data_IF_364617264421
#
_entry.id   IF_364617264421
#
_cell.length_a   1.000
_cell.length_b   1.000
_cell.length_c   1.000
_cell.angle_alpha   90.00
_cell.angle_beta   90.00
_cell.angle_gamma   90.00
#
_symmetry.space_group_name_H-M   'P 1'
#
loop_
_entity.id
_entity.type
_entity.pdbx_description
1 polymer ?
#
# COMPACT_ATOMS: atom_id res chain seq x y z
N UNK A 1 45.00 -54.08 -29.19
CA UNK A 1 43.92 -54.00 -30.72
C UNK A 1 43.01 -52.99 -30.47
N UNK A 2 43.03 -52.19 -31.09
CA UNK A 2 41.66 -51.53 -32.16
C UNK A 2 40.49 -51.26 -31.48
N UNK A 3 40.32 -49.83 -31.16
CA UNK A 3 39.52 -49.16 -31.74
C UNK A 3 38.60 -49.63 -31.79
N UNK A 4 36.97 -48.40 -31.34
CA UNK A 4 36.85 -47.24 -32.02
C UNK A 4 35.71 -46.18 -31.51
N UNK A 5 36.22 -44.38 -31.66
CA UNK A 5 35.33 -43.95 -31.45
C UNK A 5 34.25 -43.38 -31.97
N UNK A 6 33.23 -42.88 -31.20
CA UNK A 6 32.06 -42.15 -31.73
C UNK A 6 31.46 -41.12 -30.99
N UNK A 7 31.78 -39.96 -31.76
CA UNK A 7 31.92 -38.47 -30.97
C UNK A 7 29.81 -38.88 -31.53
N UNK A 8 29.15 -38.01 -30.87
CA UNK A 8 27.97 -37.55 -31.48
C UNK A 8 27.58 -36.32 -30.15
N UNK A 9 27.77 -35.16 -30.83
CA UNK A 9 27.74 -34.05 -30.17
C UNK A 9 25.82 -34.14 -30.09
N UNK A 10 25.53 -33.33 -29.30
CA UNK A 10 24.25 -32.83 -29.32
C UNK A 10 24.17 -31.52 -28.52
N UNK A 11 24.36 -30.33 -29.41
CA UNK A 11 23.42 -29.30 -29.02
C UNK A 11 22.62 -28.55 -28.37
N UNK A 12 22.80 -28.30 -26.78
CA UNK A 12 21.53 -28.22 -26.22
C UNK A 12 21.56 -26.26 -26.98
N UNK A 13 20.18 -26.50 -27.66
CA UNK A 13 19.71 -25.10 -27.62
C UNK A 13 18.96 -24.78 -26.36
N UNK A 14 19.87 -23.35 -26.23
CA UNK A 14 19.14 -22.93 -24.31
C UNK A 14 18.28 -21.78 -25.56
N UNK A 15 17.11 -22.34 -25.47
CA UNK A 15 15.59 -21.73 -25.83
C UNK A 15 15.30 -20.56 -24.34
N UNK A 16 16.51 -19.32 -24.45
CA UNK A 16 15.87 -18.33 -23.41
C UNK A 16 14.83 -17.91 -24.12
N UNK A 17 13.45 -18.32 -23.60
CA UNK A 17 12.65 -17.79 -23.68
C UNK A 17 11.98 -16.25 -23.15
N UNK A 18 12.25 -15.52 -24.16
CA UNK A 18 11.21 -14.10 -24.64
C UNK A 18 10.15 -13.77 -23.06
N UNK A 19 10.94 -13.26 -22.17
CA UNK A 19 9.43 -12.51 -21.03
C UNK A 19 10.63 -11.13 -20.75
N UNK A 20 10.71 -10.79 -21.79
CA UNK A 20 11.22 -9.14 -21.57
C UNK A 20 10.68 -8.50 -23.19
N UNK A 21 9.97 -8.57 -23.65
CA UNK A 21 9.23 -7.99 -24.62
C UNK A 21 7.95 -7.16 -24.32
N UNK A 22 7.14 -7.53 -23.00
CA UNK A 22 6.55 -7.02 -22.80
C UNK A 22 6.42 -5.35 -22.03
N UNK A 23 7.73 -5.35 -21.54
CA UNK A 23 8.48 -3.94 -20.41
C UNK A 23 8.92 -2.87 -21.21
N UNK A 24 9.56 -3.27 -22.73
CA UNK A 24 9.83 -2.37 -23.69
C UNK A 24 8.76 -1.28 -24.18
N UNK A 25 8.00 -2.29 -24.60
CA UNK A 25 6.38 -1.01 -24.87
C UNK A 25 5.72 -0.04 -24.37
N UNK A 26 6.09 -0.17 -22.91
CA UNK A 26 5.61 0.90 -21.78
C UNK A 26 6.29 1.72 -21.71
N UNK A 27 7.68 1.66 -22.25
CA UNK A 27 8.83 3.49 -21.80
C UNK A 27 8.32 4.29 -22.79
N UNK A 28 7.35 4.07 -23.86
CA UNK A 28 7.08 5.07 -25.01
C UNK A 28 6.05 5.92 -24.87
N UNK A 29 5.00 5.52 -24.04
CA UNK A 29 3.84 6.15 -23.70
C UNK A 29 4.25 7.14 -22.83
N UNK A 30 3.96 8.44 -23.17
CA UNK A 30 3.47 9.85 -22.21
C UNK A 30 3.14 9.71 -21.02
N UNK A 31 3.73 10.15 -20.04
CA UNK A 31 3.18 10.21 -18.61
C UNK A 31 3.18 11.14 -18.02
N UNK A 32 2.33 11.75 -17.22
CA UNK A 32 2.22 12.99 -16.22
C UNK A 32 1.73 12.65 -15.57
N UNK A 33 2.22 12.79 -13.76
CA UNK A 33 1.72 12.79 -12.73
C UNK A 33 1.01 13.86 -12.51
N UNK A 34 0.02 14.20 -11.38
CA UNK A 34 -0.67 14.72 -11.04
C UNK A 34 -0.20 16.53 -10.34
N UNK A 35 -0.63 17.15 -10.64
CA UNK A 35 -0.16 18.78 -10.05
C UNK A 35 -0.59 18.76 -8.28
N UNK A 36 0.14 17.98 -7.72
CA UNK A 36 -0.31 17.99 -6.56
C UNK A 36 0.30 19.33 -5.46
N UNK A 37 -1.07 20.18 -4.89
CA UNK A 37 -1.19 21.38 -4.29
C UNK A 37 -1.08 21.46 -2.60
N UNK A 38 0.29 20.93 -2.53
CA UNK A 38 0.11 20.45 -0.43
C UNK A 38 -0.62 21.87 0.30
N UNK A 39 -1.29 21.60 0.86
CA UNK A 39 -1.98 22.28 2.18
C UNK A 39 -1.38 23.28 2.65
N UNK A 40 -1.78 24.75 3.01
CA UNK A 40 -0.76 25.71 3.35
C UNK A 40 -0.69 25.15 5.44
N UNK A 41 -1.43 24.79 5.69
CA UNK A 41 -1.69 24.24 7.11
C UNK A 41 -1.21 22.47 7.16
N UNK A 42 -0.55 22.22 6.62
CA UNK A 42 0.36 20.55 6.75
C UNK A 42 1.23 20.56 7.74
N UNK A 43 1.15 19.49 8.65
CA UNK A 43 0.08 18.25 9.18
C UNK A 43 -0.84 18.83 9.40
N UNK A 44 -2.11 18.61 8.61
CA UNK A 44 -3.32 18.42 9.14
C UNK A 44 -3.91 17.87 10.35
N UNK A 45 -3.28 16.37 10.71
CA UNK A 45 -3.59 15.69 11.89
C UNK A 45 -2.07 15.28 12.30
N UNK A 46 -1.60 16.30 13.35
CA UNK A 46 -0.45 16.10 13.67
C UNK A 46 -0.42 15.02 15.16
N UNK A 47 0.60 14.18 16.04
CA UNK A 47 0.55 13.31 16.59
C UNK A 47 -0.16 14.25 18.10
N UNK A 48 -0.23 12.96 19.39
CA UNK A 48 -0.58 13.84 20.48
C UNK A 48 -1.69 14.46 20.70
N UNK A 49 -3.17 14.41 20.15
CA UNK A 49 -4.22 14.52 20.22
C UNK A 49 -4.84 13.99 21.34
N UNK A 50 -4.38 12.65 21.65
CA UNK A 50 -4.82 11.90 22.46
C UNK A 50 -3.99 10.48 23.25
N UNK A 51 -3.97 10.05 24.09
CA UNK A 51 -3.23 8.47 24.72
C UNK A 51 -2.60 8.01 23.71
N UNK A 52 -3.55 7.82 22.57
CA UNK A 52 -3.57 6.29 21.55
C UNK A 52 -2.51 6.91 20.22
N UNK A 53 -2.02 8.20 20.05
CA UNK A 53 -1.18 8.72 19.05
C UNK A 53 0.01 9.90 19.39
N UNK A 54 0.21 9.97 20.33
CA UNK A 54 1.10 10.67 20.71
C UNK A 54 2.51 10.37 20.31
N UNK A 55 2.89 9.08 19.74
CA UNK A 55 3.88 8.43 19.15
C UNK A 55 4.12 9.19 17.84
N UNK A 56 2.91 8.60 16.96
CA UNK A 56 2.60 9.21 15.57
C UNK A 56 0.92 9.59 15.22
N UNK A 57 0.80 9.25 13.88
CA UNK A 57 -0.57 9.62 13.33
C UNK A 57 0.16 8.70 11.59
N UNK A 58 0.18 7.50 11.34
CA UNK A 58 0.59 7.20 10.25
C UNK A 58 -0.60 6.44 9.57
N UNK A 59 -0.64 6.00 8.33
CA UNK A 59 -1.62 4.96 7.48
C UNK A 59 -2.72 5.59 6.73
N UNK A 60 -2.90 7.35 6.16
CA UNK A 60 -4.26 7.37 6.06
C UNK A 60 -5.11 6.57 5.23
N UNK A 61 -6.72 6.06 5.76
CA UNK A 61 -7.38 5.50 4.47
C UNK A 61 -8.75 6.50 4.77
N UNK A 62 -8.90 7.18 4.32
CA UNK A 62 -10.18 8.28 4.13
C UNK A 62 -11.36 7.41 3.29
N UNK A 63 -12.41 7.32 4.02
CA UNK A 63 -13.86 7.18 3.26
C UNK A 63 -14.81 8.17 3.54
N UNK A 64 -15.53 8.47 2.14
CA UNK A 64 -16.55 9.79 2.17
C UNK A 64 -17.41 9.37 2.30
N UNK A 65 -17.73 9.77 3.83
CA UNK A 65 -19.88 9.82 4.07
C UNK A 65 -20.62 10.21 4.22
N UNK A 66 -21.38 10.96 3.48
CA UNK A 66 -22.35 11.76 3.86
C UNK A 66 -21.46 13.15 3.08
N UNK A 67 -21.67 14.73 4.13
CA UNK A 67 -20.65 15.31 4.12
C UNK A 67 -19.01 15.30 4.90
N UNK A 68 -18.77 14.38 5.19
CA UNK A 68 -17.76 14.39 6.30
C UNK A 68 -16.83 13.02 5.71
N UNK A 69 -15.73 13.26 6.09
CA UNK A 69 -14.07 12.55 5.77
C UNK A 69 -14.31 11.06 7.08
N UNK A 70 -14.12 10.61 7.19
CA UNK A 70 -13.68 9.29 8.04
C UNK A 70 -12.37 8.80 7.89
N UNK A 71 -11.45 9.66 8.54
CA UNK A 71 -10.32 9.09 8.56
C UNK A 71 -9.96 8.28 9.29
N UNK A 72 -9.29 6.88 8.64
CA UNK A 72 -8.78 5.55 9.41
C UNK A 72 -7.46 5.93 9.23
N UNK A 73 -6.51 5.75 10.85
CA UNK A 73 -5.23 6.00 11.13
C UNK A 73 -4.61 4.81 11.98
N UNK A 74 -3.29 4.84 11.95
CA UNK A 74 -2.63 4.28 12.69
C UNK A 74 -2.56 4.88 13.63
N UNK A 75 -2.98 5.27 15.02
CA UNK A 75 -2.16 5.91 16.46
C UNK A 75 -0.80 4.84 16.70
N UNK A 76 0.03 5.56 17.22
CA UNK A 76 0.71 4.61 18.70
C UNK A 76 0.76 5.21 19.74
N UNK A 77 0.71 4.46 20.46
CA UNK A 77 0.63 5.00 22.50
C UNK A 77 2.15 5.58 22.95
N UNK A 78 2.67 5.69 23.59
CA UNK A 78 3.66 6.34 24.46
C UNK A 78 4.72 4.73 24.44
N UNK A 79 4.07 3.16 24.05
CA UNK A 79 4.51 2.35 24.18
C UNK A 79 5.08 1.77 22.74
N UNK A 80 4.82 2.71 22.10
CA UNK A 80 4.75 2.13 20.48
C UNK A 80 3.55 1.02 20.28
N UNK A 81 2.76 0.66 21.23
CA UNK A 81 1.51 -0.07 21.13
C UNK A 81 0.70 0.78 19.86
N UNK A 82 0.47 0.33 18.53
CA UNK A 82 -0.42 0.73 17.69
C UNK A 82 -1.82 0.06 17.17
N UNK A 83 -2.32 1.06 17.45
CA UNK A 83 -4.25 1.23 17.34
C UNK A 83 -4.43 1.40 16.06
N UNK A 84 -5.31 1.02 15.36
CA UNK A 84 -6.88 1.99 14.17
C UNK A 84 -7.72 2.69 15.09
N UNK A 85 -7.37 3.80 14.69
CA UNK A 85 -8.24 5.55 15.11
C UNK A 85 -8.57 5.57 14.47
N UNK A 86 -10.12 6.56 14.56
CA UNK A 86 -10.51 7.11 13.81
C UNK A 86 -10.97 9.05 14.39
N UNK A 87 -10.43 9.68 13.13
CA UNK A 87 -11.15 11.15 12.94
C UNK A 87 -11.72 11.29 12.23
N UNK A 88 -12.79 12.33 12.29
CA UNK A 88 -13.84 12.87 11.09
C UNK A 88 -13.74 14.23 11.27
N UNK A 89 -14.11 15.12 10.01
CA UNK A 89 -13.88 16.42 9.84
C UNK A 89 -14.84 16.57 8.92
N UNK A 90 -15.79 17.77 8.56
CA UNK A 90 -16.39 18.03 7.18
C UNK A 90 -15.32 18.12 6.29
N UNK A 91 -16.05 17.72 4.96
CA UNK A 91 -15.33 18.07 3.43
C UNK A 91 -14.56 19.23 3.41
N UNK A 92 -14.96 20.63 3.70
CA UNK A 92 -14.67 21.43 3.57
C UNK A 92 -14.18 22.28 4.49
N UNK A 93 -13.49 21.55 5.68
CA UNK A 93 -13.12 22.08 6.48
C UNK A 93 -11.48 20.86 7.13
N UNK A 94 -10.83 20.29 6.36
CA UNK A 94 -10.34 19.11 6.18
C UNK A 94 -8.83 19.25 7.34
N UNK A 95 -9.00 20.33 8.23
CA UNK A 95 -7.92 20.96 9.49
C UNK A 95 -8.66 20.93 10.41
N UNK A 96 -9.67 20.45 10.53
CA UNK A 96 -10.75 20.17 11.82
C UNK A 96 -11.39 19.20 12.50
N UNK A 97 -10.13 18.16 12.39
CA UNK A 97 -10.10 16.92 12.92
C UNK A 97 -10.96 16.56 14.03
N UNK A 98 -12.47 16.04 14.32
CA UNK A 98 -12.69 15.66 15.81
C UNK A 98 -12.03 14.01 15.94
N UNK A 99 -11.30 13.79 16.86
CA UNK A 99 -10.94 12.29 16.92
C UNK A 99 -11.50 11.93 18.01
N UNK A 100 -11.46 10.39 17.48
CA UNK A 100 -12.48 9.63 18.00
C UNK A 100 -11.49 8.06 18.94
N UNK A 101 -10.30 8.12 18.97
CA UNK A 101 -9.88 7.51 19.77
C UNK A 101 -9.35 5.75 18.74
N UNK A 102 -9.42 4.71 19.15
CA UNK A 102 -9.03 3.55 18.97
C UNK A 102 -10.21 2.87 18.55
N UNK A 103 -10.51 1.70 17.39
CA UNK A 103 -11.62 1.53 16.87
C UNK A 103 -11.82 -0.19 17.82
N UNK A 104 -10.90 -0.54 18.19
CA UNK A 104 -10.53 -1.69 18.65
C UNK A 104 -9.21 -2.16 19.33
N UNK A 105 -9.37 -3.20 20.12
CA UNK A 105 -8.09 -3.76 20.82
C UNK A 105 -7.38 -4.33 19.92
N UNK A 106 -5.92 -4.30 20.49
CA UNK A 106 -4.90 -5.25 19.62
C UNK A 106 -5.17 -6.53 20.17
N UNK A 107 -4.84 -7.50 19.61
CA UNK A 107 -5.11 -9.27 20.53
C UNK A 107 -4.08 -8.96 21.47
N UNK A 108 -4.29 -10.26 22.19
CA UNK A 108 -3.56 -10.86 23.55
C UNK A 108 -2.34 -11.44 23.24
N UNK A 109 -1.18 -11.54 23.89
CA UNK A 109 -0.02 -12.44 24.15
C UNK A 109 -0.29 -13.52 23.15
N UNK A 110 0.46 -13.54 22.11
CA UNK A 110 0.91 -14.66 21.24
C UNK A 110 -0.35 -14.30 19.94
N UNK A 111 -1.14 -13.17 20.19
CA UNK A 111 -2.11 -13.54 19.02
C UNK A 111 -1.07 -12.66 17.62
N UNK A 112 -1.64 -12.75 16.44
CA UNK A 112 -0.82 -12.19 15.17
C UNK A 112 -0.98 -10.57 14.92
N UNK A 113 -1.72 -9.87 16.03
CA UNK A 113 -1.87 -8.29 15.82
C UNK A 113 -1.31 -7.83 17.27
N UNK A 114 -1.04 -8.74 18.29
CA UNK A 114 -0.32 -8.69 19.45
C UNK A 114 0.02 -7.30 19.74
N UNK A 115 1.32 -6.54 18.87
CA UNK A 115 1.80 -5.29 18.77
C UNK A 115 1.23 -4.03 18.35
N UNK A 116 0.82 -4.59 17.05
CA UNK A 116 0.31 -3.26 16.67
C UNK A 116 -0.76 -3.48 14.94
N UNK A 117 -1.94 -3.20 15.04
CA UNK A 117 -2.87 -2.94 14.55
C UNK A 117 -2.67 -1.62 13.11
N UNK A 118 -2.47 -1.93 12.08
CA UNK A 118 -1.81 -0.80 10.87
C UNK A 118 -2.50 -0.53 9.29
N UNK A 119 -2.18 0.22 8.75
CA UNK A 119 -2.55 0.22 7.15
C UNK A 119 -3.89 -0.03 7.29
N UNK A 120 -5.16 0.71 7.60
CA UNK A 120 -6.46 0.47 7.52
C UNK A 120 -6.68 0.32 6.17
N UNK A 121 -7.86 -0.30 5.77
CA UNK A 121 -8.22 -0.30 4.03
C UNK A 121 -9.50 -0.55 4.43
N UNK A 122 -10.57 0.39 3.67
CA UNK A 122 -12.44 -0.08 4.20
C UNK A 122 -12.21 -0.03 3.12
N UNK A 123 -13.69 -0.76 3.43
CA UNK A 123 -14.80 -1.21 2.00
C UNK A 123 -15.83 -1.77 2.38
N UNK A 124 -16.77 -1.27 1.42
CA UNK A 124 -18.45 -2.13 1.72
C UNK A 124 -19.12 -3.37 0.90
N UNK A 125 -18.90 -4.07 1.70
CA UNK A 125 -19.88 -5.06 0.75
C UNK A 125 -20.95 -5.41 1.53
N UNK A 126 -22.07 -5.32 0.59
CA UNK A 126 -23.49 -5.32 0.74
C UNK A 126 -23.70 -4.41 1.62
N UNK A 127 -24.34 -4.24 2.73
CA UNK A 127 -24.46 -3.20 3.79
C UNK A 127 -23.98 -3.36 5.15
N UNK A 128 -22.35 -4.35 4.88
CA UNK A 128 -21.37 -3.78 5.93
C UNK A 128 -20.31 -3.24 5.16
N UNK A 129 -19.33 -2.52 6.27
CA UNK A 129 -17.93 -2.31 6.16
C UNK A 129 -16.97 -3.38 6.48
N UNK A 130 -16.34 -3.75 5.63
CA UNK A 130 -15.13 -4.48 6.11
C UNK A 130 -14.01 -3.37 6.11
N UNK A 131 -12.90 -3.68 7.08
CA UNK A 131 -11.90 -2.90 7.19
C UNK A 131 -10.95 -3.86 7.50
N UNK A 132 -9.65 -4.22 6.50
CA UNK A 132 -8.49 -5.08 6.27
C UNK A 132 -7.37 -4.13 6.94
N UNK A 133 -6.83 -4.65 7.85
CA UNK A 133 -5.96 -4.36 8.36
C UNK A 133 -4.00 -5.23 8.70
N UNK A 134 -3.18 -4.19 8.89
CA UNK A 134 -1.89 -5.22 8.95
C UNK A 134 -1.91 -5.11 10.03
N UNK A 135 -0.89 -6.39 10.58
CA UNK A 135 -0.90 -6.60 11.87
C UNK A 135 0.51 -7.33 12.02
N UNK A 136 1.06 -6.97 13.69
CA UNK A 136 2.30 -7.18 14.04
C UNK A 136 2.64 -8.04 15.63
N UNK A 137 2.77 -9.50 15.33
CA UNK A 137 3.37 -10.20 16.27
C UNK A 137 4.17 -9.47 17.32
N UNK A 138 4.40 -10.13 18.39
CA UNK A 138 5.65 -9.80 19.52
C UNK A 138 6.48 -10.92 18.64
N UNK A 139 6.25 -12.01 17.91
CA UNK A 139 7.64 -12.70 18.09
C UNK A 139 8.47 -12.08 16.06
N UNK A 140 9.08 -11.57 15.86
CA UNK A 140 9.99 -10.88 15.45
C UNK A 140 10.24 -11.89 14.18
N UNK A 141 10.64 -13.14 14.35
CA UNK A 141 10.89 -14.44 13.94
C UNK A 141 10.03 -14.88 12.87
N UNK A 142 8.74 -14.01 13.26
CA UNK A 142 7.95 -14.76 12.15
C UNK A 142 7.55 -13.49 10.79
N UNK A 143 7.16 -13.97 9.52
CA UNK A 143 7.13 -12.49 8.67
C UNK A 143 8.54 -12.04 8.68
N UNK A 144 8.32 -10.43 8.23
CA UNK A 144 9.36 -9.71 8.18
C UNK A 144 9.15 -8.90 9.50
N UNK A 145 9.92 -8.82 10.72
CA UNK A 145 9.97 -8.08 11.95
C UNK A 145 8.42 -8.43 12.69
N UNK A 146 7.72 -9.51 12.07
CA UNK A 146 6.44 -9.99 12.89
C UNK A 146 4.97 -9.42 12.26
N UNK A 147 5.50 -8.98 11.28
CA UNK A 147 4.11 -8.66 10.09
C UNK A 147 4.17 -10.13 9.34
N UNK A 148 2.81 -10.75 9.94
CA UNK A 148 2.08 -12.12 9.67
C UNK A 148 1.22 -11.66 8.61
N UNK A 149 0.22 -10.99 8.82
CA UNK A 149 -0.87 -11.34 8.03
C UNK A 149 -1.65 -10.08 8.10
N UNK A 150 -3.11 -10.30 7.41
CA UNK A 150 -3.52 -9.31 7.22
C UNK A 150 -5.11 -9.75 8.08
N UNK A 151 -5.43 -8.86 9.00
CA UNK A 151 -6.82 -9.20 10.09
C UNK A 151 -7.77 -8.12 9.12
N UNK A 152 -9.29 -9.01 9.46
CA UNK A 152 -10.20 -8.37 8.82
C UNK A 152 -11.30 -7.70 10.06
N UNK A 153 -11.46 -6.63 10.18
CA UNK A 153 -12.86 -6.15 10.83
C UNK A 153 -13.90 -5.33 10.20
N UNK A 154 -15.02 -5.56 11.18
CA UNK A 154 -16.45 -5.82 10.31
C UNK A 154 -17.36 -4.54 11.24
N UNK A 155 -18.10 -3.78 10.69
CA UNK A 155 -19.20 -2.23 11.43
C UNK A 155 -20.44 -2.71 10.54
N UNK A 156 -21.02 -1.72 10.85
CA UNK A 156 -22.42 -1.39 10.26
C UNK A 156 -22.31 0.30 9.94
N UNK A 157 -21.35 0.82 10.63
CA UNK A 157 -22.09 2.17 11.05
C UNK A 157 -20.31 3.00 10.87
N UNK A 158 -19.08 2.22 10.16
CA UNK A 158 -17.97 2.94 10.62
C UNK A 158 -17.45 3.41 11.73
N UNK A 159 -18.16 3.44 12.68
CA UNK A 159 -17.61 3.53 14.31
C UNK A 159 -17.52 2.99 15.13
N UNK A 160 -18.38 1.65 14.69
CA UNK A 160 -18.49 0.47 15.76
C UNK A 160 -18.10 -0.86 15.19
N UNK A 161 -16.20 -1.09 15.73
CA UNK A 161 -16.07 -2.12 14.98
C UNK A 161 -15.50 -3.52 15.42
N UNK A 162 -15.73 -4.81 14.87
CA UNK A 162 -15.62 -5.86 15.61
C UNK A 162 -14.25 -6.75 15.23
N UNK A 163 -13.66 -7.13 15.62
CA UNK A 163 -12.69 -8.16 14.66
C UNK A 163 -13.54 -9.57 14.33
N UNK A 164 -13.34 -9.74 13.09
CA UNK A 164 -14.14 -10.68 12.54
C UNK A 164 -13.88 -12.48 12.90
N UNK A 165 -11.58 -12.70 13.31
CA UNK A 165 -11.40 -13.96 14.09
C UNK A 165 -10.39 -13.32 14.56
N UNK A 166 -9.68 -14.45 15.79
CA UNK A 166 -8.40 -14.04 15.92
C UNK A 166 -7.57 -14.80 15.06
N UNK A 167 -7.76 -14.97 13.39
CA UNK A 167 -6.72 -15.22 12.73
C UNK A 167 -6.83 -14.71 11.71
N UNK A 168 -5.58 -14.29 11.04
CA UNK A 168 -5.67 -12.96 9.78
C UNK A 168 -6.56 -14.15 8.44
N UNK A 169 -7.15 -13.30 7.64
CA UNK A 169 -7.82 -13.28 6.68
C UNK A 169 -6.69 -13.97 5.40
N UNK A 170 -5.47 -13.18 5.42
CA UNK A 170 -4.44 -13.60 4.24
C UNK A 170 -3.35 -13.28 4.87
N UNK A 171 -2.82 -14.35 4.64
CA UNK A 171 -1.18 -14.60 4.99
C UNK A 171 0.01 -14.24 3.81
N UNK A 172 1.13 -13.95 4.40
CA UNK A 172 2.19 -13.84 3.00
C UNK A 172 2.59 -15.10 2.41
N UNK A 173 2.12 -16.22 2.07
CA UNK A 173 2.31 -17.30 1.75
C UNK A 173 1.49 -17.15 0.05
N UNK A 174 2.24 -17.86 -0.65
CA UNK A 174 1.84 -18.29 -2.09
C UNK A 174 2.09 -17.60 -2.95
N UNK A 175 3.29 -17.22 -3.00
CA UNK A 175 4.53 -16.68 -3.88
C UNK A 175 5.64 -17.58 -4.16
N UNK A 176 6.12 -18.66 -4.86
CA UNK A 176 6.93 -19.56 -4.80
C UNK A 176 8.32 -19.01 -5.38
N UNK A 177 8.38 -17.71 -5.83
CA UNK A 177 9.76 -17.38 -5.98
C UNK A 177 10.49 -16.63 -4.95
N UNK A 178 9.58 -16.35 -3.83
CA UNK A 178 9.95 -15.67 -2.57
C UNK A 178 9.95 -16.54 -1.73
N UNK A 179 10.40 -17.70 -1.04
CA UNK A 179 10.38 -18.94 -0.61
C UNK A 179 10.74 -18.25 1.38
N UNK A 180 11.96 -17.20 0.89
CA UNK A 180 12.54 -17.05 2.17
C UNK A 180 12.01 -16.01 3.27
N UNK A 181 11.47 -15.03 2.69
CA UNK A 181 10.20 -14.10 3.18
C UNK A 181 8.65 -13.76 3.31
N UNK A 182 8.09 -13.55 4.10
CA UNK A 182 6.74 -13.72 4.01
C UNK A 182 6.02 -12.77 5.19
N UNK A 183 6.25 -11.33 5.25
CA UNK A 183 5.99 -10.82 5.27
C UNK A 183 4.71 -9.68 4.46
N UNK A 184 3.88 -9.72 4.77
CA UNK A 184 2.66 -8.81 4.16
C UNK A 184 2.31 -7.54 5.01
N UNK A 185 2.04 -6.91 4.47
CA UNK A 185 1.32 -5.49 4.68
C UNK A 185 0.29 -5.22 4.17
N UNK A 186 -1.52 -4.26 4.26
CA UNK A 186 -1.80 -4.08 3.76
C UNK A 186 -2.03 -2.61 3.29
N UNK A 187 -2.99 -1.91 3.40
CA UNK A 187 -3.05 -0.65 3.03
C UNK A 187 -3.57 0.09 1.48
N UNK A 188 -3.54 -0.78 0.63
CA UNK A 188 -4.23 -0.57 -0.42
C UNK A 188 -5.78 -0.81 -1.18
N UNK A 189 -6.49 0.07 -1.59
CA UNK A 189 -7.84 0.16 -1.51
C UNK A 189 -8.05 -1.16 -1.87
N UNK A 190 -9.84 -1.90 -2.08
CA UNK A 190 -10.59 -2.72 -2.64
C UNK A 190 -11.04 -2.47 -3.62
N UNK A 191 -10.97 -2.79 -4.93
CA UNK A 191 -11.50 -2.34 -5.89
C UNK A 191 -12.77 -3.82 -6.75
N UNK A 192 -13.83 -3.22 -7.01
CA UNK A 192 -14.73 -4.42 -7.50
C UNK A 192 -14.31 -4.73 -9.36
N UNK A 193 -14.48 -6.05 -9.60
CA UNK A 193 -14.01 -5.87 -10.78
C UNK A 193 -15.68 -6.61 -11.21
N UNK A 194 -16.43 -5.94 -12.27
CA UNK A 194 -17.59 -6.79 -12.84
C UNK A 194 -17.35 -8.30 -13.58
N UNK A 195 -17.84 -9.11 -13.69
CA UNK A 195 -18.11 -10.30 -14.03
C UNK A 195 -19.14 -10.86 -14.63
N UNK A 196 -18.87 -11.90 -16.00
CA UNK A 196 -19.96 -12.39 -16.49
C UNK A 196 -21.18 -12.61 -15.29
N UNK A 197 -22.18 -12.40 -15.90
CA UNK A 197 -23.68 -13.05 -14.89
C UNK A 197 -23.93 -12.24 -13.95
N UNK A 198 -23.30 -11.05 -13.80
CA UNK A 198 -23.93 -10.26 -12.41
C UNK A 198 -23.03 -10.34 -11.39
N UNK A 199 -22.17 -11.19 -11.33
CA UNK A 199 -21.57 -11.37 -10.45
C UNK A 199 -20.18 -10.10 -9.90
N UNK A 200 -19.41 -9.65 -8.71
CA UNK A 200 -18.44 -8.82 -8.60
C UNK A 200 -17.61 -9.99 -8.12
N UNK A 201 -16.17 -9.22 -8.37
CA UNK A 201 -15.22 -10.13 -7.64
C UNK A 201 -14.38 -9.00 -7.15
N UNK A 202 -13.83 -9.07 -6.20
CA UNK A 202 -12.76 -8.16 -5.36
C UNK A 202 -11.45 -8.03 -5.44
N UNK A 203 -11.05 -7.20 -5.47
CA UNK A 203 -9.06 -7.32 -6.06
C UNK A 203 -8.59 -6.48 -4.82
N UNK A 204 -8.32 -6.99 -3.38
CA UNK A 204 -7.28 -6.44 -2.74
C UNK A 204 -5.75 -5.71 -3.25
N UNK A 205 -5.36 -4.35 -2.78
CA UNK A 205 -4.21 -4.50 -3.28
C UNK A 205 -3.19 -4.21 -1.56
N UNK A 206 -2.00 -4.71 -1.94
CA UNK A 206 -1.50 -4.67 -0.89
C UNK A 206 0.32 -4.85 -0.57
N UNK A 207 0.95 -5.16 0.34
CA UNK A 207 2.46 -4.89 -0.39
C UNK A 207 2.91 -6.39 0.54
N UNK A 208 4.15 -7.34 -0.67
CA UNK A 208 4.77 -8.25 -0.21
C UNK A 208 5.99 -7.86 0.31
N UNK A 209 6.87 -7.99 1.49
CA UNK A 209 7.84 -8.06 1.61
C UNK A 209 8.22 -8.86 2.07
N UNK A 210 9.65 -8.80 0.65
CA UNK A 210 10.44 -10.60 -0.04
C UNK A 210 11.64 -10.53 0.90
N UNK A 211 11.78 -9.44 1.90
CA UNK A 211 13.22 -9.91 2.91
C UNK A 211 14.89 -10.38 1.74
N UNK A 212 14.73 -9.87 0.43
CA UNK A 212 16.31 -10.81 -0.14
C UNK A 212 17.32 -10.15 0.62
N UNK A 213 17.97 -11.55 0.76
CA UNK A 213 19.30 -11.47 1.48
C UNK A 213 20.81 -10.61 0.40
N UNK A 214 20.14 -10.10 -0.14
CA UNK A 214 21.09 -9.24 -0.74
C UNK A 214 21.58 -8.26 0.16
N UNK A 215 23.11 -8.33 -0.24
CA UNK A 215 23.88 -7.16 1.02
C UNK A 215 23.94 -5.76 0.73
N UNK A 216 22.80 -5.55 -0.47
CA UNK A 216 22.84 -3.96 -0.22
C UNK A 216 21.44 -3.52 0.59
N UNK A 217 21.79 -2.56 1.00
CA UNK A 217 20.83 -1.63 2.06
C UNK A 217 19.41 -1.46 1.37
N UNK A 218 19.14 -1.93 0.05
CA UNK A 218 17.82 -1.56 -0.69
C UNK A 218 16.85 -2.63 -0.64
N UNK A 219 17.92 -4.19 -0.60
CA UNK A 219 17.59 -5.70 -0.72
C UNK A 219 17.24 -5.92 -0.38
N UNK A 220 17.25 -6.10 1.28
CA UNK A 220 16.97 -6.22 2.71
C UNK A 220 15.39 -5.77 2.87
N UNK A 221 14.80 -4.96 2.34
CA UNK A 221 13.41 -4.30 2.53
C UNK A 221 13.09 -4.23 0.95
N UNK A 222 13.32 -5.02 0.29
CA UNK A 222 12.43 -4.80 -1.00
C UNK A 222 11.33 -5.75 -0.64
N UNK A 223 10.32 -4.17 -1.57
CA UNK A 223 8.50 -4.49 -1.14
C UNK A 223 8.23 -4.07 -3.10
N UNK A 224 6.99 -5.37 -2.44
CA UNK A 224 6.30 -5.47 -4.11
C UNK A 224 5.01 -5.20 -3.94
N UNK A 225 4.29 -4.38 -4.76
CA UNK A 225 3.02 -4.16 -4.44
C UNK A 225 1.95 -5.55 -5.49
N UNK A 226 1.52 -6.73 -4.64
CA UNK A 226 0.73 -7.16 -5.09
C UNK A 226 -0.52 -7.08 -5.13
N UNK A 227 -1.66 -8.30 -5.22
CA UNK A 227 -3.16 -8.24 -5.64
C UNK A 227 -3.52 -9.87 -4.81
N UNK A 228 -4.66 -9.87 -4.37
CA UNK A 228 -5.28 -11.24 -4.30
C UNK A 228 -6.51 -10.27 -4.43
N UNK A 229 -7.20 -12.00 -4.98
CA UNK A 229 -8.85 -11.79 -5.45
C UNK A 229 -9.60 -12.53 -4.49
N UNK A 230 -10.98 -12.06 -4.60
CA UNK A 230 -12.03 -13.24 -3.67
C UNK A 230 -13.50 -12.72 -4.47
N UNK A 231 -14.49 -13.55 -3.69
CA UNK A 231 -15.78 -13.43 -4.20
C UNK A 231 -16.75 -13.16 -3.44
N UNK A 232 -16.12 -12.98 -1.68
CA UNK A 232 -16.82 -13.05 -0.50
C UNK A 232 -16.13 -11.62 0.22
N UNK A 233 -15.21 -11.22 -0.41
CA UNK A 233 -14.49 -10.34 0.87
C UNK A 233 -13.35 -11.26 1.64
N UNK A 234 -13.58 -12.32 2.70
CA UNK A 234 -13.38 -13.32 3.07
C UNK A 234 -11.69 -14.64 2.87
N UNK A 235 -12.21 -15.19 1.65
CA UNK A 235 -11.29 -15.95 0.85
C UNK A 235 -10.77 -14.80 -0.42
N UNK A 236 -9.40 -14.63 -0.02
CA UNK A 236 -8.59 -14.16 -0.77
C UNK A 236 -7.35 -15.43 -1.67
N UNK A 237 -7.27 -15.33 -2.90
CA UNK A 237 -6.92 -16.09 -3.47
C UNK A 237 -5.98 -15.48 -5.00
N UNK A 238 -5.60 -15.98 -6.28
CA UNK A 238 -5.52 -15.45 -7.46
C UNK A 238 -4.47 -14.35 -7.48
N UNK A 239 -3.55 -14.83 -6.33
CA UNK A 239 -2.21 -13.27 -6.03
C UNK A 239 -1.23 -13.57 -7.24
N UNK A 240 -1.23 -12.03 -7.11
CA UNK A 240 -0.55 -11.42 -8.61
C UNK A 240 0.54 -10.65 -8.10
N UNK A 241 1.68 -10.56 -8.74
CA UNK A 241 2.35 -9.03 -8.21
C UNK A 241 2.48 -8.03 -9.53
N UNK A 242 2.46 -6.98 -9.08
CA UNK A 242 1.38 -5.84 -9.90
C UNK A 242 2.66 -4.86 -10.25
N UNK A 243 3.19 -4.47 -9.54
CA UNK A 243 4.88 -3.38 -9.74
C UNK A 243 5.90 -3.93 -8.47
N UNK A 244 6.80 -3.68 -9.46
CA UNK A 244 8.21 -3.82 -8.74
C UNK A 244 9.08 -2.78 -9.10
N UNK A 245 10.05 -2.51 -7.88
CA UNK A 245 10.78 -1.43 -7.98
C UNK A 245 11.40 -1.61 -9.19
N UNK A 246 12.03 -0.06 -9.47
CA UNK A 246 12.45 0.19 -11.27
C UNK A 246 14.41 0.55 -10.85
N UNK A 247 14.95 -0.79 -11.29
CA UNK A 247 16.60 -0.32 -11.03
C UNK A 247 17.15 0.75 -11.72
N UNK A 248 16.03 1.45 -12.65
CA UNK A 248 16.53 2.71 -13.51
C UNK A 248 16.29 4.09 -12.68
N UNK A 249 15.54 4.03 -11.90
CA UNK A 249 15.12 4.98 -11.12
C UNK A 249 15.01 5.38 -9.86
N UNK A 250 16.43 6.12 -9.54
CA UNK A 250 16.75 6.36 -8.12
C UNK A 250 15.79 6.48 -7.01
N UNK A 251 14.63 6.79 -7.11
CA UNK A 251 13.79 7.16 -5.62
C UNK A 251 12.22 5.81 -5.77
N UNK A 252 12.72 4.89 -6.57
CA UNK A 252 12.12 3.66 -6.60
C UNK A 252 12.82 2.51 -6.86
N UNK A 253 13.92 2.37 -6.80
CA UNK A 253 14.69 1.56 -6.93
C UNK A 253 14.88 0.35 -6.14
N UNK A 254 14.38 0.60 -4.72
CA UNK A 254 14.08 -0.41 -4.04
C UNK A 254 12.89 -1.01 -3.47
N UNK A 255 11.92 -0.30 -2.87
CA UNK A 255 10.55 -0.78 -2.68
C UNK A 255 9.64 -0.05 -3.31
N UNK A 256 8.46 -0.64 -3.53
CA UNK A 256 6.92 -0.22 -3.97
C UNK A 256 6.06 -0.93 -2.73
N UNK A 257 5.33 0.27 -2.56
CA UNK A 257 4.44 -0.11 -1.18
C UNK A 257 2.95 1.10 -1.56
N UNK A 258 1.73 0.07 -1.22
CA UNK A 258 0.91 0.46 -0.86
C UNK A 258 0.22 1.27 -2.19
N UNK A 259 0.01 0.14 -3.66
CA UNK A 259 -0.79 0.54 -4.42
C UNK A 259 -2.02 1.29 -4.46
N UNK A 260 -2.55 2.49 -4.58
CA UNK A 260 -4.29 2.54 -4.21
C UNK A 260 -4.02 3.05 -5.70
N UNK A 261 -5.02 2.56 -6.65
CA UNK A 261 -5.91 2.71 -7.73
C UNK A 261 -7.12 3.50 -7.38
N UNK A 262 -7.33 3.87 -8.57
CA UNK A 262 -8.70 4.65 -8.58
C UNK A 262 -9.14 4.45 -10.55
N UNK A 263 -10.14 4.77 -10.62
CA UNK A 263 -10.62 4.75 -12.11
C UNK A 263 -10.89 6.20 -12.82
N UNK A 264 -10.48 5.76 -13.93
CA UNK A 264 -10.37 7.41 -14.67
C UNK A 264 -11.67 7.46 -16.02
N UNK A 265 -12.25 8.08 -17.00
CA UNK A 265 -12.53 7.74 -17.66
C UNK A 265 -11.74 6.80 -18.69
N UNK A 266 -10.45 7.00 -19.08
CA UNK A 266 -9.80 6.54 -20.17
C UNK A 266 -8.72 5.00 -19.45
N UNK A 267 -9.32 4.84 -18.20
CA UNK A 267 -8.37 3.52 -17.71
C UNK A 267 -8.28 3.93 -16.43
N UNK A 268 -7.34 3.61 -16.10
CA UNK A 268 -6.74 3.88 -13.76
C UNK A 268 -5.34 4.43 -13.97
N UNK A 269 -5.50 5.11 -12.65
CA UNK A 269 -4.41 5.87 -12.14
C UNK A 269 -4.26 4.71 -11.26
N UNK A 270 -2.76 5.08 -10.61
CA UNK A 270 -2.48 4.69 -8.84
C UNK A 270 -1.44 5.34 -8.38
N UNK A 271 -1.71 5.97 -6.98
CA UNK A 271 -0.81 6.43 -6.12
C UNK A 271 -0.13 5.44 -5.73
N UNK A 272 1.15 5.62 -5.20
CA UNK A 272 2.05 4.53 -4.00
C UNK A 272 2.98 4.97 -3.68
N UNK A 273 3.62 4.62 -2.76
CA UNK A 273 5.02 4.61 -1.50
C UNK A 273 6.11 3.77 -2.17
N UNK A 274 7.08 4.60 -2.56
CA UNK A 274 8.27 4.01 -2.97
C UNK A 274 9.94 4.57 -2.12
N UNK A 275 10.68 3.43 -1.98
CA UNK A 275 11.86 3.54 -1.27
C UNK A 275 12.98 3.54 -2.46
N UNK A 276 13.81 4.43 -2.63
CA UNK A 276 14.85 4.60 -3.10
C UNK A 276 16.37 5.30 -3.23
N UNK A 277 17.30 4.88 -3.53
CA UNK A 277 18.68 5.21 -3.29
C UNK A 277 18.82 6.66 -3.34
N UNK A 278 17.67 7.58 -4.10
CA UNK A 278 17.29 9.49 -4.26
C UNK A 278 17.66 9.67 -3.13
N UNK A 279 16.56 9.59 -1.84
CA UNK A 279 16.45 9.76 -1.00
C UNK A 279 16.41 9.43 0.60
N UNK A 280 17.03 7.65 -0.24
CA UNK A 280 17.28 7.11 1.41
C UNK A 280 15.92 6.99 2.32
N UNK A 281 14.93 7.09 1.51
CA UNK A 281 13.69 7.13 2.22
C UNK A 281 12.47 7.06 1.36
N UNK A 282 11.26 7.41 2.06
CA UNK A 282 10.08 7.05 1.48
C UNK A 282 9.70 8.68 0.50
N UNK A 283 9.26 8.59 -0.99
CA UNK A 283 8.62 9.36 -1.48
C UNK A 283 7.32 8.67 -2.28
N UNK A 284 6.46 9.40 -2.61
CA UNK A 284 5.33 9.08 -3.19
C UNK A 284 5.40 9.29 -5.13
N UNK A 285 4.78 8.15 -5.48
CA UNK A 285 4.70 8.08 -6.95
C UNK A 285 3.39 7.49 -7.68
N UNK A 286 3.24 7.82 -9.11
CA UNK A 286 2.18 7.08 -9.67
C UNK A 286 2.25 6.66 -10.56
N UNK A 287 1.54 5.70 -10.99
CA UNK A 287 1.35 5.01 -12.32
C UNK A 287 0.12 5.12 -12.68
N UNK A 288 -0.01 4.52 -14.22
CA UNK A 288 -1.19 3.85 -15.13
C UNK A 288 -1.61 3.03 -15.66
N UNK A 289 -2.93 2.36 -15.91
CA UNK A 289 -2.94 1.12 -16.66
C UNK A 289 -4.58 1.37 -17.22
N UNK A 290 -4.55 0.60 -18.74
CA UNK A 290 -5.73 0.48 -19.20
C UNK A 290 -6.45 -0.45 -18.59
N UNK A 291 -6.21 -1.48 -17.63
CA UNK A 291 -6.93 -2.80 -17.38
C UNK A 291 -7.06 -2.71 -16.02
N UNK A 292 -6.23 -2.18 -14.92
CA UNK A 292 -5.80 -2.24 -13.56
C UNK A 292 -4.75 -3.17 -13.13
N UNK A 293 -4.59 -3.85 -14.17
CA UNK A 293 -3.06 -5.04 -13.73
C UNK A 293 -2.27 -4.76 -14.67
N UNK A 294 -2.21 -4.34 -15.58
CA UNK A 294 -0.25 -3.95 -16.38
C UNK A 294 -0.36 -2.44 -16.21
N UNK A 295 0.99 -1.66 -15.08
CA UNK A 295 0.60 -0.94 -14.87
C UNK A 295 1.98 -0.20 -15.92
N UNK A 296 1.79 1.08 -16.31
CA UNK A 296 2.94 1.63 -16.55
C UNK A 296 3.07 2.82 -15.99
N UNK A 297 4.81 3.33 -15.34
CA UNK A 297 5.02 4.56 -15.12
C UNK A 297 5.84 5.74 -16.02
N UNK A 298 6.01 5.70 -17.36
CA UNK A 298 6.44 6.16 -17.98
C UNK A 298 8.28 6.35 -18.18
N UNK A 299 9.10 7.61 -18.58
CA UNK A 299 10.61 7.32 -18.18
C UNK A 299 10.59 7.46 -16.64
N UNK A 300 11.99 7.15 -16.64
CA UNK A 300 12.65 7.48 -15.29
C UNK A 300 12.35 9.34 -14.71
N UNK A 301 12.06 9.44 -13.93
CA UNK A 301 11.44 11.00 -13.65
C UNK A 301 10.27 11.49 -13.98
N UNK A 302 9.81 10.93 -14.79
CA UNK A 302 8.13 11.18 -14.97
C UNK A 302 7.31 11.04 -13.91
N UNK A 303 7.38 9.63 -13.07
CA UNK A 303 6.32 9.13 -12.41
C UNK A 303 6.41 9.85 -10.77
N UNK A 304 7.46 10.52 -10.42
CA UNK A 304 7.47 10.99 -9.20
C UNK A 304 6.46 11.92 -8.61
N UNK A 305 5.33 11.82 -7.99
CA UNK A 305 4.24 12.85 -7.69
C UNK A 305 4.62 13.49 -6.50
N UNK A 306 5.19 13.20 -5.70
CA UNK A 306 5.84 14.08 -4.09
C UNK A 306 6.81 13.46 -3.43
N UNK A 307 7.92 13.97 -3.75
CA UNK A 307 8.80 14.24 -3.24
C UNK A 307 8.79 15.04 -1.32
N UNK A 308 10.37 13.96 -0.57
CA UNK A 308 10.37 14.96 0.33
C UNK A 308 11.05 16.52 0.08
N UNK A 309 10.44 17.58 0.89
CA UNK A 309 10.87 18.68 0.85
C UNK A 309 12.37 19.44 1.41
N UNK A 310 12.96 18.65 2.10
CA UNK A 310 14.10 18.90 2.69
C UNK A 310 13.92 19.97 3.88
N UNK A 311 12.40 20.07 4.56
CA UNK A 311 12.40 21.24 5.63
C UNK A 311 10.80 20.83 5.75
N UNK A 312 10.84 21.28 7.50
CA UNK A 312 9.68 20.97 8.03
C UNK A 312 8.95 19.55 8.71
N UNK A 313 8.04 18.95 8.49
CA UNK A 313 7.32 17.83 8.96
C UNK A 313 7.08 16.70 8.03
N UNK A 314 7.43 17.02 6.48
CA UNK A 314 7.78 16.04 5.60
C UNK A 314 9.36 16.07 4.82
N UNK A 315 10.72 16.52 6.09
CA UNK A 315 11.63 17.18 5.27
C UNK A 315 12.51 16.03 4.43
N UNK A 316 12.13 14.40 5.58
CA UNK A 316 13.24 13.13 5.22
C UNK A 316 12.30 12.33 4.04
N UNK A 317 10.95 12.10 4.42
CA UNK A 317 10.29 11.28 3.49
C UNK A 317 8.68 11.54 3.69
N UNK A 318 7.82 11.40 3.02
CA UNK A 318 6.44 11.38 2.38
C UNK A 318 6.23 9.77 2.04
N UNK A 319 4.98 9.28 2.59
CA UNK A 319 4.35 7.97 2.59
C UNK A 319 3.07 7.70 2.86
N UNK A 320 2.63 6.15 2.70
CA UNK A 320 1.07 5.63 2.81
C UNK A 320 0.02 6.49 2.12
N UNK A 321 0.13 7.20 0.82
CA UNK A 321 -0.69 7.86 0.01
C UNK A 321 -1.97 7.12 0.18
N UNK A 322 -3.09 8.21 0.00
CA UNK A 322 -4.22 7.40 -0.62
C UNK A 322 -5.15 9.08 -0.84
N UNK A 323 -5.63 8.12 -1.72
CA UNK A 323 -6.49 9.63 -2.78
C UNK A 323 -8.23 9.20 -2.50
N UNK A 324 -8.79 10.25 -2.23
CA UNK A 324 -10.53 10.67 -2.77
C UNK A 324 -10.78 11.53 -3.74
N UNK A 325 -11.55 11.19 -4.40
CA UNK A 325 -12.09 11.92 -5.43
C UNK A 325 -13.32 13.34 -4.81
N UNK A 326 -13.24 14.35 -5.01
CA UNK A 326 -13.64 15.79 -4.82
C UNK A 326 -14.43 16.38 -5.77
N UNK A 327 -15.63 15.47 -6.49
CA UNK A 327 -16.00 16.23 -7.38
C UNK A 327 -14.84 15.86 -9.01
N UNK A 328 -14.48 17.27 -9.41
CA UNK A 328 -13.45 17.07 -10.97
C UNK A 328 -12.11 17.12 -9.82
N UNK A 329 -12.04 17.07 -8.52
CA UNK A 329 -10.66 17.60 -7.84
C UNK A 329 -10.27 15.77 -7.19
N UNK A 330 -8.72 15.70 -6.46
CA UNK A 330 -8.69 14.52 -6.41
C UNK A 330 -7.92 15.12 -4.92
N UNK A 331 -8.20 14.63 -4.13
CA UNK A 331 -7.55 14.89 -2.36
C UNK A 331 -6.54 13.59 -1.82
N UNK A 332 -5.49 13.85 -1.80
CA UNK A 332 -4.09 13.12 -1.37
C UNK A 332 -4.28 13.14 0.03
N UNK A 333 -4.45 12.35 0.80
CA UNK A 333 -4.00 12.07 2.46
C UNK A 333 -2.05 11.57 2.17
N UNK A 334 -1.32 11.75 2.92
CA UNK A 334 -0.06 10.95 3.17
C UNK A 334 0.59 11.25 4.63
N UNK A 335 1.41 10.29 4.79
CA UNK A 335 2.44 10.91 6.22
C UNK A 335 3.04 11.73 5.79
N UNK A 336 3.86 12.39 6.90
CA UNK A 336 5.26 12.56 7.14
C UNK A 336 6.63 11.98 7.25
N UNK A 337 7.07 12.97 8.12
CA UNK A 337 8.55 11.83 8.35
C UNK A 337 8.81 11.08 9.47
N UNK A 338 9.16 10.52 9.83
CA UNK A 338 9.42 9.03 10.73
C UNK A 338 8.09 8.11 10.82
N UNK A 339 7.32 8.02 9.28
CA UNK A 339 6.46 7.16 9.87
C UNK A 339 5.38 7.44 10.56
N UNK A 340 5.14 8.62 10.01
CA UNK A 340 4.11 9.92 10.60
C UNK A 340 4.02 10.33 12.30
N UNK A 341 5.40 10.22 12.22
CA UNK A 341 5.65 10.68 13.56
C UNK A 341 5.78 12.54 13.46
N UNK A 342 5.28 12.87 12.16
CA UNK A 342 5.10 14.36 12.27
C UNK A 342 3.63 14.63 12.02
N UNK A 343 3.26 13.89 11.54
CA UNK A 343 1.27 13.75 11.31
C UNK A 343 1.47 12.88 9.73
N UNK A 344 0.18 13.15 9.58
CA UNK A 344 -0.62 12.91 8.25
C UNK A 344 -1.03 14.49 7.81
N UNK A 345 -0.73 14.43 6.58
CA UNK A 345 -1.28 16.14 5.54
C UNK A 345 -2.06 15.39 4.78
N UNK A 346 -2.25 16.66 3.85
CA UNK A 346 -2.75 16.90 2.52
C UNK A 346 -2.36 17.68 1.54
N UNK A 347 -2.97 17.05 -0.18
CA UNK A 347 -2.76 17.79 -0.90
C UNK A 347 -3.93 17.71 -2.13
N UNK A 348 -3.98 18.33 -2.79
CA UNK A 348 -5.06 18.52 -3.75
C UNK A 348 -4.77 18.88 -4.82
N UNK A 349 -5.21 18.45 -6.22
CA UNK A 349 -4.99 17.79 -7.60
C UNK A 349 -6.17 18.05 -8.32
N UNK A 350 -6.44 18.76 -9.71
CA UNK A 350 -7.20 18.62 -10.95
C UNK A 350 -7.28 17.29 -11.10
N UNK A 351 -8.16 16.38 -12.03
CA UNK A 351 -8.09 15.51 -12.42
C UNK A 351 -7.32 15.46 -13.63
N UNK A 352 -6.69 14.56 -14.25
CA UNK A 352 -6.07 14.62 -15.07
C UNK A 352 -6.96 14.46 -16.40
N UNK A 353 -7.51 15.05 -17.69
CA UNK A 353 -8.35 15.06 -18.69
C UNK A 353 -7.82 13.72 -19.84
#
# INVERSE_FOLDING_TARGET
MQRRDFLCGMAATAIVGSTQTAWASDREKPFRVHQWQRHAQNPVLPPGGGPFDVGCCMNPFVVVHGDDYFLFYAGADASDGRRICLATCPIDRVTEWKRHGPLFDRGGPGSFDETWCVLPCVHKFGEKWHMYYSSRSADKGVGLQGFRGIGLAISDDLRTWKKYSDEPVLLGDGFDDYQNNKGIAGGGPIIEVPRSGGRTRYRMHYTLATGSPSTDLLTDQAKLAVIAESDDGVTWIDRKIMLRPRLDAKYENAAVIALNPWKTPTGWRAIYASIGTQFGAYSICEAASDDGIDWYRGKPGENLAIAPTGNGWESKMVEYPHVVAEGDKLRLFYCGNGYGATGIGTALAEQLS
#
